data_IF_782488575976
#
_entry.id   IF_782488575976
#
_cell.length_a   1.000
_cell.length_b   1.000
_cell.length_c   1.000
_cell.angle_alpha   90.00
_cell.angle_beta   90.00
_cell.angle_gamma   90.00
#
_symmetry.space_group_name_H-M   'P 1'
#
loop_
_entity.id
_entity.type
_entity.pdbx_description
1 polymer ?
#
# COMPACT_ATOMS: atom_id res chain seq x y z
N UNK A 1 41.69 10.21 2.53
CA UNK A 1 41.41 11.57 1.23
C UNK A 1 40.70 10.97 -0.35
N UNK A 2 41.73 9.22 -0.12
CA UNK A 2 40.83 8.57 -1.26
C UNK A 2 39.90 7.61 -1.12
N UNK A 3 39.56 7.17 -0.19
CA UNK A 3 38.51 6.42 0.42
C UNK A 3 37.20 7.26 0.13
N UNK A 4 37.13 8.35 0.77
CA UNK A 4 36.09 9.90 1.25
C UNK A 4 35.33 9.55 -0.50
N UNK A 5 36.79 9.85 -1.19
CA UNK A 5 35.78 10.05 -2.86
C UNK A 5 35.03 9.02 -3.27
N UNK A 6 35.82 7.83 -2.35
CA UNK A 6 35.07 6.68 -3.51
C UNK A 6 33.88 5.86 -2.99
N UNK A 7 33.51 6.44 -1.56
CA UNK A 7 32.43 6.18 -0.63
C UNK A 7 31.29 7.32 -1.32
N UNK A 8 32.19 8.59 -1.78
CA UNK A 8 31.28 9.61 -2.41
C UNK A 8 30.52 8.75 -3.73
N UNK A 9 31.56 8.57 -4.77
CA UNK A 9 30.99 7.71 -5.74
C UNK A 9 29.99 6.55 -5.91
N UNK A 10 30.08 5.92 -5.06
CA UNK A 10 29.65 4.66 -4.81
C UNK A 10 28.14 5.34 -4.34
N UNK A 11 28.02 6.35 -3.49
CA UNK A 11 26.57 6.64 -3.25
C UNK A 11 25.89 7.24 -4.51
N UNK A 12 26.70 7.75 -5.33
CA UNK A 12 26.05 8.93 -6.61
C UNK A 12 25.83 7.92 -7.98
N UNK A 13 26.22 6.86 -7.36
CA UNK A 13 25.91 5.95 -8.56
C UNK A 13 24.51 5.87 -9.03
N UNK A 14 24.47 5.74 -10.30
CA UNK A 14 23.08 5.63 -10.46
C UNK A 14 22.14 4.36 -10.57
N UNK A 15 21.05 4.06 -9.47
CA UNK A 15 20.45 3.26 -9.38
C UNK A 15 19.96 2.42 -10.92
N UNK A 16 19.76 1.15 -10.75
CA UNK A 16 19.05 0.68 -11.76
C UNK A 16 17.55 0.98 -11.90
N UNK A 17 17.27 0.31 -13.05
CA UNK A 17 15.37 0.77 -12.80
C UNK A 17 15.20 -0.36 -12.03
N UNK A 18 15.47 -1.43 -12.12
CA UNK A 18 15.13 -2.61 -11.00
C UNK A 18 14.95 -2.52 -9.56
N UNK A 19 16.54 -1.66 -9.26
CA UNK A 19 16.59 -1.16 -7.57
C UNK A 19 15.45 0.03 -7.20
N UNK A 20 15.24 0.77 -8.21
CA UNK A 20 14.30 1.99 -8.38
C UNK A 20 12.60 1.30 -7.72
N UNK A 21 12.42 0.61 -8.38
CA UNK A 21 11.23 -0.10 -7.71
C UNK A 21 11.00 -1.25 -6.21
N UNK A 22 12.69 -1.63 -6.18
CA UNK A 22 12.62 -2.70 -5.24
C UNK A 22 12.62 -1.17 -4.06
N UNK A 23 13.22 -0.45 -4.35
CA UNK A 23 13.09 0.53 -3.09
C UNK A 23 11.70 1.23 -2.77
N UNK A 24 10.85 1.35 -3.94
CA UNK A 24 9.73 2.13 -3.97
C UNK A 24 8.66 1.57 -3.71
N UNK A 25 8.50 -0.04 -3.66
CA UNK A 25 8.07 -0.99 -2.96
C UNK A 25 8.18 -1.10 -0.94
N UNK A 26 9.50 -1.31 -1.18
CA UNK A 26 9.54 -1.22 0.55
C UNK A 26 9.18 0.79 1.14
N UNK A 27 9.39 1.38 0.42
CA UNK A 27 8.82 2.74 1.40
C UNK A 27 7.38 2.34 0.93
N UNK A 28 6.65 1.78 0.07
CA UNK A 28 5.14 1.71 -0.13
C UNK A 28 4.89 1.00 1.39
N UNK A 29 5.49 -0.37 1.50
CA UNK A 29 4.96 -1.15 2.70
C UNK A 29 5.10 -0.53 3.93
N UNK A 30 6.29 0.14 3.74
CA UNK A 30 6.49 0.94 5.22
C UNK A 30 5.97 1.86 5.35
N UNK A 31 5.26 2.65 4.47
CA UNK A 31 4.03 3.35 4.61
C UNK A 31 2.70 3.29 4.76
N UNK A 32 2.11 1.96 4.45
CA UNK A 32 1.17 1.26 4.87
C UNK A 32 1.18 0.82 5.75
N UNK A 33 2.12 0.71 6.42
CA UNK A 33 2.71 -0.29 7.79
C UNK A 33 2.22 0.73 8.70
N UNK A 34 2.36 1.93 8.55
CA UNK A 34 2.07 2.80 9.19
C UNK A 34 1.12 4.01 9.93
N UNK A 35 -0.19 4.13 8.19
CA UNK A 35 -0.54 4.65 7.91
C UNK A 35 -1.97 4.35 8.89
N UNK A 36 -2.76 5.91 8.93
CA UNK A 36 -3.80 5.51 9.75
C UNK A 36 -5.22 4.95 9.17
N UNK A 37 -5.61 3.81 9.45
CA UNK A 37 -6.33 3.05 9.73
C UNK A 37 -7.78 2.68 10.03
N UNK A 38 -8.86 2.87 9.68
CA UNK A 38 -9.99 2.32 10.17
C UNK A 38 -10.00 0.56 10.75
N UNK A 39 -10.69 0.38 11.79
CA UNK A 39 -10.57 -1.23 11.71
C UNK A 39 -12.06 -1.82 11.48
N UNK A 40 -12.12 -2.51 10.27
CA UNK A 40 -13.71 -2.62 10.12
C UNK A 40 -13.84 -4.52 10.09
N UNK A 41 -12.64 -4.84 10.83
CA UNK A 41 -13.11 -6.65 11.35
C UNK A 41 -13.66 -6.88 12.54
N UNK A 42 -14.10 -5.70 13.03
CA UNK A 42 -14.47 -6.02 14.12
C UNK A 42 -16.64 -6.26 13.94
N UNK A 43 -17.21 -6.75 15.08
CA UNK A 43 -18.75 -6.95 14.71
C UNK A 43 -19.52 -5.60 14.93
N UNK A 44 -19.32 -4.41 15.82
CA UNK A 44 -19.94 -3.21 15.90
C UNK A 44 -19.12 -2.41 15.83
N UNK A 45 -19.30 -1.99 14.41
CA UNK A 45 -18.79 -0.59 13.61
C UNK A 45 -19.35 0.87 14.23
N UNK A 46 -18.75 1.71 14.60
CA UNK A 46 -19.38 2.97 15.51
C UNK A 46 -18.40 4.29 14.79
N UNK A 47 -18.10 4.14 13.29
CA UNK A 47 -17.31 4.88 12.59
C UNK A 47 -18.34 6.35 11.82
N UNK A 48 -18.07 7.20 12.32
CA UNK A 48 -18.82 8.38 11.45
C UNK A 48 -17.98 8.34 10.01
N UNK A 49 -18.68 9.22 9.28
CA UNK A 49 -18.41 9.52 7.44
C UNK A 49 -17.06 10.08 7.91
N UNK A 50 -17.41 10.97 8.53
CA UNK A 50 -15.78 12.51 9.09
C UNK A 50 -14.51 10.87 9.17
N UNK A 51 -15.25 10.13 9.89
CA UNK A 51 -14.14 9.65 10.25
C UNK A 51 -13.38 8.09 9.02
N UNK A 52 -14.21 8.02 8.44
CA UNK A 52 -13.91 7.35 7.19
C UNK A 52 -12.82 8.41 5.77
N UNK A 53 -13.27 9.94 5.90
CA UNK A 53 -12.55 10.53 5.33
C UNK A 53 -11.72 11.15 5.64
N UNK A 54 -10.98 11.23 7.16
CA UNK A 54 -10.04 11.31 8.06
C UNK A 54 -8.82 9.95 7.70
N UNK A 55 -8.89 8.91 7.57
CA UNK A 55 -8.17 8.14 7.35
C UNK A 55 -7.80 7.67 6.25
N UNK A 56 -6.55 7.25 5.91
CA UNK A 56 -5.70 6.65 4.74
C UNK A 56 -6.37 5.32 4.28
N UNK A 57 -6.85 4.62 5.26
CA UNK A 57 -7.74 3.28 5.03
C UNK A 57 -7.71 2.69 5.61
N UNK A 58 -8.28 1.09 5.49
CA UNK A 58 -9.13 0.64 6.55
C UNK A 58 -8.06 -0.97 6.98
N UNK A 59 -8.31 -1.51 7.71
CA UNK A 59 -7.93 -3.02 8.36
C UNK A 59 -9.68 -3.96 8.06
N UNK A 60 -9.27 -4.59 7.08
CA UNK A 60 -10.75 -5.52 6.87
C UNK A 60 -10.72 -6.86 6.79
N UNK A 61 -11.25 -8.08 6.26
CA UNK A 61 -11.13 -9.12 5.81
C UNK A 61 -11.52 -9.57 3.95
N UNK A 62 -10.37 -10.08 3.80
CA UNK A 62 -10.80 -10.37 2.16
C UNK A 62 -10.31 -12.02 2.54
N UNK A 63 -11.61 -13.37 1.62
CA UNK A 63 -11.48 -14.19 1.81
C UNK A 63 -11.06 -15.15 2.91
N UNK A 64 -11.14 -14.25 4.03
CA UNK A 64 -10.76 -14.79 5.32
C UNK A 64 -9.36 -14.22 5.76
N UNK A 65 -8.41 -13.47 5.42
CA UNK A 65 -7.13 -13.06 5.64
C UNK A 65 -7.49 -11.47 6.08
N UNK A 66 -7.01 -11.34 6.57
CA UNK A 66 -6.89 -10.15 7.22
C UNK A 66 -5.77 -8.58 6.14
N UNK A 67 -6.51 -7.60 5.75
CA UNK A 67 -5.93 -6.93 5.08
C UNK A 67 -5.91 -5.76 4.76
N UNK A 68 -4.88 -4.78 4.54
CA UNK A 68 -5.14 -3.00 4.42
C UNK A 68 -5.01 -2.56 3.11
N UNK A 69 -6.53 -2.18 3.01
CA UNK A 69 -7.33 -1.42 2.36
C UNK A 69 -7.00 -0.43 2.34
N UNK A 70 -6.06 0.15 1.64
CA UNK A 70 -5.74 1.52 0.74
C UNK A 70 -6.51 2.45 0.04
N UNK A 71 -6.97 3.81 0.28
CA UNK A 71 -7.11 4.10 -0.74
C UNK A 71 -6.36 4.57 -1.56
N UNK A 72 -7.24 4.78 -2.81
CA UNK A 72 -6.14 4.89 -4.26
C UNK A 72 -5.02 5.77 -4.15
N UNK A 73 -5.97 6.98 -3.99
CA UNK A 73 -5.25 8.63 -3.62
C UNK A 73 -4.26 8.95 -3.12
N UNK A 74 -4.17 8.13 -1.71
CA UNK A 74 -2.93 8.32 -0.43
C UNK A 74 -2.17 7.32 -1.01
N UNK A 75 -2.47 6.10 -1.69
CA UNK A 75 -1.15 4.87 -2.08
C UNK A 75 -0.69 5.67 -3.61
N UNK A 76 -0.98 6.38 -4.58
CA UNK A 76 -0.40 6.97 -5.94
C UNK A 76 0.24 7.91 -4.99
N UNK A 77 -0.29 8.63 -4.46
CA UNK A 77 0.93 9.73 -3.90
C UNK A 77 1.98 9.32 -2.94
N UNK A 78 1.63 8.43 -2.43
CA UNK A 78 3.53 7.50 -1.53
C UNK A 78 3.90 6.60 -2.52
N UNK A 79 3.83 6.36 -3.58
CA UNK A 79 4.46 5.99 -4.87
C UNK A 79 5.40 6.81 -4.97
N UNK A 80 4.62 8.10 -5.91
CA UNK A 80 5.34 9.45 -6.37
C UNK A 80 5.78 9.13 -8.02
N UNK A 81 6.61 10.13 -8.09
CA UNK A 81 6.92 10.23 -9.89
C UNK A 81 7.36 9.77 -10.14
N UNK A 82 8.71 9.25 -9.05
CA UNK A 82 10.33 8.53 -9.81
C UNK A 82 10.10 7.63 -10.18
N UNK A 83 8.90 6.98 -10.25
CA UNK A 83 8.46 5.42 -10.64
C UNK A 83 7.41 5.54 -11.05
N UNK A 84 7.05 4.59 -11.97
CA UNK A 84 6.23 3.95 -12.43
C UNK A 84 4.76 3.01 -11.53
N UNK A 85 4.20 4.08 -11.41
CA UNK A 85 2.88 3.26 -10.61
C UNK A 85 2.72 1.99 -10.78
N UNK A 86 2.29 1.86 -12.36
CA UNK A 86 1.86 0.23 -12.78
C UNK A 86 3.50 -0.85 -12.49
N UNK A 87 4.41 -0.26 -12.76
CA UNK A 87 5.78 -1.30 -12.16
C UNK A 87 5.82 -1.68 -10.57
N UNK A 88 5.33 -0.68 -10.00
CA UNK A 88 5.24 -1.02 -8.59
C UNK A 88 4.17 -1.96 -8.01
N UNK A 89 2.88 -1.78 -8.90
CA UNK A 89 2.16 -2.53 -8.54
C UNK A 89 1.83 -4.00 -9.18
N UNK A 90 2.60 -4.08 -9.97
CA UNK A 90 2.72 -5.72 -10.51
C UNK A 90 4.37 -6.16 -9.40
N UNK A 91 5.01 -5.40 -9.48
CA UNK A 91 6.13 -6.01 -7.82
C UNK A 91 5.31 -6.14 -6.72
N UNK A 92 4.41 -5.50 -6.36
CA UNK A 92 3.63 -6.02 -4.88
C UNK A 92 2.97 -7.04 -5.44
N UNK A 93 2.29 -7.16 -6.88
CA UNK A 93 1.42 -8.44 -6.81
C UNK A 93 2.62 -9.63 -7.31
N UNK A 94 3.36 -10.04 -7.50
CA UNK A 94 4.33 -10.93 -8.04
C UNK A 94 4.57 -11.51 -6.89
N UNK A 95 5.01 -10.87 -5.65
CA UNK A 95 5.39 -10.65 -4.14
C UNK A 95 4.38 -11.32 -3.49
N UNK A 96 3.27 -11.53 -3.97
CA UNK A 96 2.68 -11.52 -3.33
C UNK A 96 1.67 -11.07 -2.00
N UNK A 97 2.22 -9.86 -2.13
CA UNK A 97 1.61 -8.25 -1.18
C UNK A 97 0.26 -7.47 -1.35
N UNK A 98 0.47 -7.69 -2.41
CA UNK A 98 -0.61 -6.92 -3.63
C UNK A 98 -1.93 -8.37 -3.95
N UNK A 99 -3.22 -7.74 -3.12
CA UNK A 99 -4.24 -8.66 -3.76
C UNK A 99 -5.00 -8.37 -4.94
N UNK A 100 -4.50 -8.32 -6.19
CA UNK A 100 -5.73 -8.01 -7.25
C UNK A 100 -7.03 -8.64 -6.85
N UNK A 101 -7.91 -7.41 -7.81
CA UNK A 101 -9.16 -7.93 -7.32
C UNK A 101 -9.76 -9.28 -8.07
N UNK A 102 -10.87 -9.26 -8.33
CA UNK A 102 -11.44 -10.41 -9.31
C UNK A 102 -11.81 -10.64 -10.79
N UNK A 103 -11.98 -8.91 -11.42
CA UNK A 103 -11.42 -8.37 -12.52
C UNK A 103 -10.10 -8.08 -13.29
N UNK A 104 -9.07 -8.99 -12.56
CA UNK A 104 -7.91 -8.41 -12.56
C UNK A 104 -7.30 -7.07 -12.34
N UNK A 105 -7.86 -6.50 -12.23
CA UNK A 105 -7.26 -4.93 -11.84
C UNK A 105 -6.88 -4.67 -10.21
N UNK A 106 -5.50 -3.68 -10.16
CA UNK A 106 -5.24 -3.36 -8.71
C UNK A 106 -5.58 -3.44 -7.59
N UNK A 107 -7.07 -3.06 -8.00
CA UNK A 107 -7.91 -2.70 -6.43
C UNK A 107 -9.18 -3.40 -7.17
N UNK A 108 -9.39 -3.64 -5.20
CA UNK A 108 -10.59 -4.12 -5.15
C UNK A 108 -11.52 -3.48 -4.67
N UNK A 109 -12.95 -4.15 -4.25
CA UNK A 109 -13.96 -3.46 -4.03
C UNK A 109 -14.00 -3.93 -2.53
N UNK A 110 -13.90 -2.76 -1.81
CA UNK A 110 -14.24 -2.80 0.02
C UNK A 110 -15.09 -2.53 0.48
N UNK A 111 -16.17 -3.46 1.36
CA UNK A 111 -17.31 -2.93 1.98
C UNK A 111 -16.74 -2.07 2.92
N UNK A 112 -17.37 -1.14 3.07
CA UNK A 112 -16.91 0.08 4.59
C UNK A 112 -18.63 0.07 5.34
N UNK A 113 -19.06 -0.74 5.31
CA UNK A 113 -20.49 -0.41 6.05
C UNK A 113 -21.18 0.45 6.60
N UNK A 114 -20.92 2.01 5.18
CA UNK A 114 -21.71 2.86 5.40
C UNK A 114 -22.96 3.05 4.09
N UNK A 115 -24.17 3.54 4.81
CA UNK A 115 -25.24 3.47 3.37
C UNK A 115 -24.82 4.16 2.22
N UNK A 116 -24.22 5.16 2.81
CA UNK A 116 -23.88 6.39 1.99
C UNK A 116 -22.43 6.14 1.08
N UNK A 117 -21.58 5.18 1.39
CA UNK A 117 -20.63 4.70 0.85
C UNK A 117 -20.45 3.34 0.81
N UNK A 118 -21.11 2.39 0.77
CA UNK A 118 -21.17 1.10 0.82
C UNK A 118 -19.89 0.11 0.45
N UNK A 119 -19.26 0.63 -0.91
CA UNK A 119 -18.53 -0.08 -1.30
C UNK A 119 -17.08 1.34 -1.59
N UNK A 120 -15.95 1.13 -1.74
CA UNK A 120 -14.74 1.63 -2.22
C UNK A 120 -13.63 0.67 -2.94
N UNK A 121 -13.26 1.31 -4.15
CA UNK A 121 -12.31 0.45 -4.40
C UNK A 121 -10.55 0.81 -4.07
N UNK A 122 -10.06 0.01 -3.15
CA UNK A 122 -8.79 0.12 -2.70
C UNK A 122 -8.11 -0.61 -2.95
N UNK A 123 -6.21 -0.18 -3.02
CA UNK A 123 -5.31 -0.91 -3.27
C UNK A 123 -5.13 -2.15 -1.62
N UNK A 124 -5.96 -3.03 -1.69
CA UNK A 124 -5.77 -4.77 -0.81
C UNK A 124 -4.47 -5.13 -0.53
N UNK A 125 -3.78 -4.99 0.52
CA UNK A 125 -2.34 -5.42 0.97
C UNK A 125 -2.04 -6.48 2.22
N UNK A 126 -1.83 -7.56 2.10
CA UNK A 126 -1.87 -8.64 2.80
C UNK A 126 -1.35 -8.40 4.29
N UNK A 127 -1.76 -8.50 5.42
CA UNK A 127 -1.51 -7.92 6.99
C UNK A 127 -0.09 -8.49 7.21
N UNK A 128 -0.28 -10.03 6.89
CA UNK A 128 0.51 -10.89 7.12
C UNK A 128 2.10 -10.61 6.99
N UNK A 129 1.93 -9.94 5.68
CA UNK A 129 3.58 -9.13 4.39
C UNK A 129 4.29 -8.01 5.60
N UNK A 130 3.19 -7.45 5.97
CA UNK A 130 3.34 -6.06 6.81
C UNK A 130 3.74 -6.42 8.34
N UNK A 131 3.21 -7.48 8.94
CA UNK A 131 4.01 -7.66 10.18
C UNK A 131 5.57 -8.49 10.54
N UNK A 132 5.57 -8.88 9.03
CA UNK A 132 7.46 -9.39 8.51
C UNK A 132 8.62 -8.45 8.95
N UNK A 133 7.96 -7.15 8.82
CA UNK A 133 8.74 -6.25 8.60
C UNK A 133 8.89 -5.45 10.22
#
# INVERSE_FOLDING_TARGET
AIRSCYRSYLRDKPKTARQRIDEACSAAIDRVSKAELLDLTGSIQRYTLEDVERVHGFRTRCKGEVVYAMKPDWFQRSVGTQVKLAEVLAKLKSDHVLIPGSDGKSTRQVKTGFDDMPRMRCYCFRADTMSSL
#
